data_IF_171364543290
#
_entry.id   IF_171364543290
#
_cell.length_a   1.000
_cell.length_b   1.000
_cell.length_c   1.000
_cell.angle_alpha   90.00
_cell.angle_beta   90.00
_cell.angle_gamma   90.00
#
_symmetry.space_group_name_H-M   'P 1'
#
loop_
_entity.id
_entity.type
_entity.pdbx_description
1 polymer ?
#
# COMPACT_ATOMS: atom_id res chain seq x y z
N UNK A 1 -17.04 -27.75 -7.51
CA UNK A 1 -17.40 -29.19 -6.70
C UNK A 1 -16.97 -28.48 -5.09
N UNK A 2 -17.28 -29.67 -4.39
CA UNK A 2 -16.51 -29.50 -2.88
C UNK A 2 -15.44 -30.18 -2.58
N UNK A 3 -14.31 -28.89 -1.96
CA UNK A 3 -13.12 -29.14 -2.41
C UNK A 3 -12.62 -30.39 -1.32
N UNK A 4 -11.55 -31.49 -1.64
CA UNK A 4 -11.31 -32.50 -0.27
C UNK A 4 -10.77 -32.10 0.89
N UNK A 5 -11.21 -30.64 1.61
CA UNK A 5 -11.12 -30.31 2.89
C UNK A 5 -12.06 -28.91 3.27
N UNK A 6 -12.09 -28.73 4.77
CA UNK A 6 -12.99 -28.15 5.21
C UNK A 6 -12.65 -26.79 5.69
N UNK A 7 -13.64 -25.85 5.32
CA UNK A 7 -13.15 -24.51 5.52
C UNK A 7 -12.28 -23.74 6.29
N UNK A 8 -11.73 -24.66 7.57
CA UNK A 8 -11.04 -24.63 8.64
C UNK A 8 -9.62 -25.01 8.62
N UNK A 9 -9.91 -26.56 7.35
CA UNK A 9 -8.24 -27.01 8.00
C UNK A 9 -7.44 -26.17 7.19
N UNK A 10 -6.81 -25.23 7.41
CA UNK A 10 -5.66 -24.31 6.64
C UNK A 10 -4.33 -25.15 6.25
N UNK A 11 -4.19 -26.12 6.95
CA UNK A 11 -3.17 -27.52 6.88
C UNK A 11 -3.51 -28.70 5.44
N UNK A 12 -4.68 -28.24 5.49
CA UNK A 12 -4.90 -29.07 4.39
C UNK A 12 -5.48 -28.39 3.10
N UNK A 13 -5.72 -27.59 3.03
CA UNK A 13 -5.63 -25.87 1.96
C UNK A 13 -5.22 -25.78 1.18
N UNK A 14 -3.65 -25.57 2.28
CA UNK A 14 -2.39 -25.06 1.94
C UNK A 14 -1.51 -26.43 1.19
N UNK A 15 -1.78 -27.82 1.46
CA UNK A 15 -1.11 -28.72 0.58
C UNK A 15 -1.93 -28.67 -1.00
N UNK A 16 -3.16 -28.58 -0.92
CA UNK A 16 -4.25 -28.79 -2.05
C UNK A 16 -4.17 -27.46 -2.70
N UNK A 17 -3.74 -25.88 -2.42
CA UNK A 17 -3.36 -24.75 -2.94
C UNK A 17 -1.89 -25.21 -3.63
N UNK A 18 -0.89 -25.85 -2.91
CA UNK A 18 0.21 -26.02 -3.65
C UNK A 18 0.46 -27.05 -4.87
N UNK A 19 -0.28 -27.80 -4.64
CA UNK A 19 -0.55 -28.93 -6.07
C UNK A 19 -1.60 -27.93 -7.08
N UNK A 20 -2.40 -27.54 -6.84
CA UNK A 20 -3.14 -26.81 -7.62
C UNK A 20 -2.30 -25.31 -8.28
N UNK A 21 -1.58 -24.84 -7.75
CA UNK A 21 -0.48 -23.98 -8.03
C UNK A 21 0.65 -24.70 -8.99
N UNK A 22 0.57 -25.79 -9.06
CA UNK A 22 1.68 -26.40 -9.98
C UNK A 22 1.03 -27.16 -11.41
N UNK A 23 -0.20 -27.81 -10.98
CA UNK A 23 -1.56 -28.27 -11.98
C UNK A 23 -1.66 -27.08 -12.66
N UNK A 24 -2.38 -25.79 -12.49
CA UNK A 24 -2.80 -24.68 -12.79
C UNK A 24 -4.21 -24.96 -13.64
N UNK A 25 -5.04 -26.25 -13.09
CA UNK A 25 -6.16 -26.36 -13.56
C UNK A 25 -7.19 -25.15 -13.25
N UNK A 26 -7.93 -24.53 -14.10
CA UNK A 26 -8.38 -22.94 -13.92
C UNK A 26 -10.10 -23.64 -13.21
N UNK A 27 -10.71 -24.76 -13.38
CA UNK A 27 -11.49 -25.56 -12.78
C UNK A 27 -11.67 -25.38 -10.81
N UNK A 28 -9.94 -26.30 -10.80
CA UNK A 28 -10.07 -26.16 -9.39
C UNK A 28 -10.03 -24.15 -8.93
N UNK A 29 -8.92 -23.80 -9.69
CA UNK A 29 -9.15 -22.39 -9.15
C UNK A 29 -10.48 -21.69 -9.25
N UNK A 30 -11.52 -22.09 -10.27
CA UNK A 30 -12.94 -21.42 -9.60
C UNK A 30 -13.29 -21.94 -8.69
N UNK A 31 -13.50 -23.04 -7.94
CA UNK A 31 -13.50 -24.11 -6.57
C UNK A 31 -12.91 -23.30 -5.75
N UNK A 32 -11.66 -22.79 -5.87
CA UNK A 32 -10.54 -22.06 -4.93
C UNK A 32 -11.16 -20.65 -4.57
N UNK A 33 -11.89 -19.95 -5.61
CA UNK A 33 -12.54 -18.95 -5.51
C UNK A 33 -13.68 -18.49 -5.10
N UNK A 34 -14.75 -19.81 -4.61
CA UNK A 34 -15.79 -19.69 -4.15
C UNK A 34 -16.07 -18.92 -3.07
N UNK A 35 -17.43 -18.61 -3.03
CA UNK A 35 -17.32 -18.12 -1.41
C UNK A 35 -16.85 -18.47 -0.42
N UNK A 36 -17.10 -20.00 -0.12
CA UNK A 36 -16.71 -21.03 0.82
C UNK A 36 -15.76 -21.01 1.10
N UNK A 37 -14.47 -20.53 0.48
CA UNK A 37 -13.23 -21.05 0.25
C UNK A 37 -12.46 -20.28 -0.14
N UNK A 38 -13.06 -18.90 -0.55
CA UNK A 38 -12.02 -17.58 -0.84
C UNK A 38 -11.22 -17.04 -0.23
N UNK A 39 -11.79 -16.59 1.36
CA UNK A 39 -11.08 -16.45 2.60
C UNK A 39 -9.96 -17.34 3.17
N UNK A 40 -10.31 -18.45 3.10
CA UNK A 40 -9.55 -19.70 3.42
C UNK A 40 -8.11 -19.62 2.61
N UNK A 41 -8.65 -19.81 0.88
CA UNK A 41 -7.33 -19.60 0.20
C UNK A 41 -6.26 -18.64 0.05
N UNK A 42 -7.34 -17.26 0.00
CA UNK A 42 -6.20 -16.01 0.50
C UNK A 42 -5.72 -15.89 1.47
N UNK A 43 -5.78 -16.43 2.85
CA UNK A 43 -4.91 -16.86 4.19
C UNK A 43 -3.84 -17.40 3.75
N UNK A 44 -4.29 -18.83 3.13
CA UNK A 44 -3.40 -19.40 2.49
C UNK A 44 -2.27 -19.14 1.39
N UNK A 45 -2.45 -18.76 0.75
CA UNK A 45 -1.56 -17.87 -0.52
C UNK A 45 -0.75 -16.90 0.42
N UNK A 46 -1.30 -15.95 1.24
CA UNK A 46 -0.08 -15.00 2.18
C UNK A 46 0.23 -15.85 2.61
N UNK A 47 0.31 -17.15 3.32
CA UNK A 47 1.18 -17.80 4.12
C UNK A 47 2.44 -18.17 3.23
N UNK A 48 1.99 -18.85 2.04
CA UNK A 48 3.08 -19.32 0.90
C UNK A 48 4.16 -18.13 0.89
N UNK A 49 3.56 -17.12 0.42
CA UNK A 49 3.98 -15.39 0.44
C UNK A 49 4.92 -15.38 1.23
N UNK A 50 4.62 -15.28 2.95
CA UNK A 50 5.38 -15.66 4.33
C UNK A 50 6.76 -16.30 4.03
N UNK A 51 6.14 -17.40 4.00
CA UNK A 51 7.22 -18.41 3.50
C UNK A 51 8.21 -18.53 2.66
N UNK A 52 8.40 -17.70 1.64
CA UNK A 52 8.83 -17.75 0.67
C UNK A 52 9.62 -16.60 0.97
N UNK A 53 9.31 -15.23 1.55
CA UNK A 53 10.22 -13.99 1.92
C UNK A 53 11.00 -14.50 3.47
N UNK A 54 10.54 -15.41 4.12
CA UNK A 54 11.71 -16.13 5.10
C UNK A 54 12.72 -16.67 4.99
N UNK A 55 12.36 -17.66 3.51
CA UNK A 55 13.07 -18.28 3.26
C UNK A 55 14.65 -17.79 2.49
N UNK A 56 13.78 -16.38 1.61
CA UNK A 56 14.85 -15.68 1.02
C UNK A 56 15.76 -14.85 2.20
N UNK A 57 14.93 -14.58 3.19
CA UNK A 57 15.98 -13.46 4.24
C UNK A 57 16.84 -14.59 4.91
N UNK A 58 16.88 -15.92 5.02
CA UNK A 58 17.93 -17.08 5.63
C UNK A 58 18.82 -17.51 4.67
N UNK A 59 18.51 -17.64 3.07
CA UNK A 59 19.38 -17.81 2.45
C UNK A 59 20.35 -16.34 1.80
N UNK A 60 19.66 -15.15 2.23
CA UNK A 60 20.61 -13.63 2.08
C UNK A 60 21.72 -13.91 3.46
N UNK A 61 20.85 -14.63 4.65
CA UNK A 61 22.37 -14.86 5.84
C UNK A 61 23.39 -15.54 5.50
N UNK A 62 22.86 -17.04 4.84
CA UNK A 62 23.56 -17.98 4.25
C UNK A 62 24.59 -17.27 3.35
N UNK A 63 24.47 -16.74 2.69
CA UNK A 63 25.41 -16.03 1.55
C UNK A 63 26.41 -15.08 2.23
N UNK A 64 26.11 -14.04 3.06
CA UNK A 64 26.27 -13.86 3.76
C UNK A 64 27.61 -14.01 5.08
N UNK A 65 27.28 -15.57 5.34
CA UNK A 65 28.46 -15.96 6.24
C UNK A 65 29.13 -16.81 5.15
N UNK A 66 28.84 -17.54 3.79
CA UNK A 66 29.50 -18.22 3.30
C UNK A 66 30.73 -17.25 2.54
N UNK A 67 30.46 -15.71 2.18
CA UNK A 67 31.44 -14.38 1.89
C UNK A 67 32.19 -14.46 3.33
N UNK A 68 32.02 -14.07 4.52
CA UNK A 68 32.76 -14.37 5.93
C UNK A 68 33.36 -15.46 5.64
N UNK A 69 33.20 -16.74 5.71
CA UNK A 69 34.06 -18.00 5.63
C UNK A 69 35.09 -17.71 4.04
N UNK A 70 34.69 -17.37 3.21
CA UNK A 70 35.61 -16.95 2.34
C UNK A 70 36.60 -16.25 2.29
N UNK A 71 36.41 -15.21 3.17
CA UNK A 71 37.25 -13.90 3.56
C UNK A 71 37.93 -14.36 4.31
N UNK A 72 38.04 -15.36 5.75
CA UNK A 72 38.54 -15.66 6.15
C UNK A 72 39.56 -16.77 5.48
N UNK A 73 39.18 -17.33 4.86
CA UNK A 73 40.12 -18.52 4.17
C UNK A 73 39.42 -19.73 4.15
N UNK A 74 38.24 -20.24 5.09
CA UNK A 74 37.74 -21.11 5.47
C UNK A 74 37.34 -21.91 4.90
N UNK A 75 36.76 -21.45 3.49
CA UNK A 75 36.27 -22.00 2.23
C UNK A 75 37.23 -21.60 1.57
N UNK A 76 37.32 -22.75 0.31
CA UNK A 76 38.07 -22.39 -1.25
C UNK A 76 37.18 -21.55 -2.05
N UNK A 77 37.77 -21.13 -3.05
CA UNK A 77 36.90 -19.98 -4.03
C UNK A 77 35.87 -20.66 -4.96
N UNK A 78 36.26 -21.97 -5.64
CA UNK A 78 36.02 -22.90 -5.68
C UNK A 78 35.02 -23.28 -5.16
N UNK A 79 34.78 -24.05 -4.14
CA UNK A 79 33.47 -23.86 -3.10
C UNK A 79 32.12 -23.29 -3.30
N UNK A 80 32.71 -21.85 -3.02
CA UNK A 80 31.99 -20.76 -2.56
C UNK A 80 31.23 -20.59 -4.29
N UNK A 81 32.65 -20.30 -4.84
CA UNK A 81 31.48 -20.37 -6.81
C UNK A 81 30.70 -21.69 -6.96
N UNK A 82 30.70 -23.00 -6.57
CA UNK A 82 29.26 -23.75 -6.24
C UNK A 82 28.53 -24.09 -5.89
N UNK A 83 28.52 -23.46 -4.48
CA UNK A 83 27.76 -23.04 -3.83
C UNK A 83 26.22 -22.05 -4.17
N UNK A 84 27.20 -21.14 -4.64
CA UNK A 84 26.41 -19.85 -5.43
C UNK A 84 25.58 -20.19 -6.57
N UNK A 85 26.45 -21.04 -7.49
CA UNK A 85 25.70 -21.53 -8.88
C UNK A 85 24.38 -22.98 -8.34
N UNK A 86 24.72 -23.44 -7.58
CA UNK A 86 23.37 -24.55 -6.92
C UNK A 86 22.52 -23.53 -6.75
N UNK A 87 22.72 -22.58 -5.30
CA UNK A 87 22.02 -21.38 -5.18
C UNK A 87 21.05 -20.43 -6.17
N UNK A 88 21.46 -20.33 -7.21
CA UNK A 88 21.16 -19.39 -8.09
C UNK A 88 19.74 -19.90 -8.81
N UNK A 89 20.03 -21.38 -9.40
CA UNK A 89 18.78 -22.07 -9.76
C UNK A 89 17.82 -22.69 -9.16
N UNK A 90 18.20 -22.86 -7.78
CA UNK A 90 17.02 -22.56 -6.25
C UNK A 90 16.02 -21.33 -6.72
N UNK A 91 17.01 -20.21 -6.87
CA UNK A 91 15.90 -18.98 -6.38
C UNK A 91 15.61 -18.59 -7.83
N UNK A 92 15.85 -19.09 -9.20
CA UNK A 92 14.80 -19.12 -10.39
C UNK A 92 14.02 -19.38 -10.41
N UNK A 93 13.77 -20.96 -9.57
CA UNK A 93 12.67 -21.91 -9.39
C UNK A 93 11.88 -21.01 -8.38
N UNK A 94 12.47 -20.25 -7.49
CA UNK A 94 11.45 -19.67 -6.42
C UNK A 94 11.06 -18.31 -6.83
N UNK A 95 11.21 -17.91 -7.72
CA UNK A 95 11.61 -16.56 -7.90
C UNK A 95 10.15 -16.48 -9.26
N UNK A 96 9.83 -17.63 -9.68
CA UNK A 96 9.10 -18.23 -10.87
C UNK A 96 7.55 -18.70 -9.88
N UNK A 97 7.74 -19.48 -8.76
CA UNK A 97 6.70 -19.59 -8.06
C UNK A 97 6.31 -18.58 -7.32
N UNK A 98 6.93 -17.84 -6.95
CA UNK A 98 6.44 -16.55 -6.27
C UNK A 98 5.75 -15.72 -7.28
N UNK A 99 5.86 -16.04 -8.32
CA UNK A 99 4.87 -14.77 -9.69
C UNK A 99 4.23 -15.59 -9.72
N UNK A 100 4.00 -16.97 -9.64
CA UNK A 100 2.62 -17.23 -9.53
C UNK A 100 1.70 -17.09 -8.64
N UNK A 101 2.59 -17.45 -7.51
CA UNK A 101 1.74 -17.19 -6.30
C UNK A 101 0.93 -15.96 -5.73
N UNK A 102 1.84 -14.73 -6.59
CA UNK A 102 1.44 -13.67 -6.50
C UNK A 102 0.26 -13.16 -7.82
N UNK A 103 0.40 -14.15 -8.50
CA UNK A 103 -0.75 -14.00 -9.78
C UNK A 103 -2.09 -14.16 -9.23
N UNK A 104 -2.50 -15.56 -8.84
CA UNK A 104 -3.59 -16.08 -8.47
C UNK A 104 -4.18 -15.50 -7.06
N UNK A 105 -2.96 -15.20 -6.13
CA UNK A 105 -3.43 -14.39 -4.85
C UNK A 105 -3.94 -12.76 -5.58
N UNK A 106 -3.38 -12.21 -6.62
CA UNK A 106 -4.67 -10.93 -7.06
C UNK A 106 -5.84 -11.54 -7.44
N UNK A 107 -6.09 -12.42 -8.01
CA UNK A 107 -7.34 -12.62 -8.69
C UNK A 107 -8.06 -13.11 -7.74
N UNK A 108 -7.86 -13.46 -6.40
CA UNK A 108 -8.40 -14.07 -5.26
C UNK A 108 -8.46 -12.66 -4.09
N UNK A 109 -7.50 -12.20 -3.77
CA UNK A 109 -7.92 -10.93 -2.69
C UNK A 109 -8.74 -10.14 -2.82
N UNK A 110 -9.25 -9.86 -3.97
CA UNK A 110 -10.25 -8.40 -4.42
C UNK A 110 -11.59 -9.22 -4.09
N UNK A 111 -11.53 -10.29 -4.21
CA UNK A 111 -13.42 -11.41 -3.76
C UNK A 111 -13.21 -11.47 -2.32
N UNK A 112 -11.75 -11.63 -1.83
CA UNK A 112 -11.84 -12.30 -0.44
C UNK A 112 -11.90 -11.04 0.72
N UNK A 113 -11.65 -9.92 0.34
CA UNK A 113 -11.62 -8.50 0.65
C UNK A 113 -13.03 -7.93 0.72
N UNK A 114 -13.96 -8.07 -0.55
CA UNK A 114 -15.82 -8.01 -0.87
C UNK A 114 -16.35 -8.90 0.53
N UNK A 115 -16.13 -10.31 0.74
CA UNK A 115 -16.63 -11.27 2.17
C UNK A 115 -16.66 -10.36 3.03
N UNK A 116 -15.22 -9.73 3.21
CA UNK A 116 -14.76 -9.35 4.50
C UNK A 116 -15.10 -8.65 5.30
N UNK A 117 -15.70 -7.92 3.98
CA UNK A 117 -16.41 -6.12 4.10
C UNK A 117 -15.36 -4.87 4.37
N UNK A 118 -14.21 -5.07 3.84
CA UNK A 118 -13.53 -4.26 4.19
C UNK A 118 -13.14 -3.22 2.92
N UNK A 119 -13.88 -3.54 1.35
CA UNK A 119 -14.36 -2.58 0.26
C UNK A 119 -15.50 -1.49 1.16
N UNK A 120 -16.19 -2.39 1.63
CA UNK A 120 -17.32 -1.46 1.61
C UNK A 120 -17.07 -0.56 3.51
N UNK A 121 -16.38 -0.99 4.37
CA UNK A 121 -15.59 0.16 5.01
C UNK A 121 -14.97 1.29 4.66
N UNK A 122 -13.58 0.97 3.53
CA UNK A 122 -12.90 1.62 3.18
C UNK A 122 -13.77 3.00 2.21
N UNK A 123 -15.03 2.44 1.24
CA UNK A 123 -15.82 3.39 0.57
C UNK A 123 -16.71 4.34 1.66
N UNK A 124 -17.20 3.22 2.43
CA UNK A 124 -18.21 4.45 3.36
C UNK A 124 -17.40 5.43 4.28
N UNK A 125 -15.98 4.75 4.63
CA UNK A 125 -14.90 6.12 5.00
C UNK A 125 -14.63 6.80 4.75
N UNK A 126 -14.50 6.84 2.98
CA UNK A 126 -14.32 7.67 1.76
C UNK A 126 -15.20 8.31 1.86
N UNK A 127 -16.88 8.58 2.09
CA UNK A 127 -17.84 8.65 1.61
C UNK A 127 -17.79 9.78 2.94
N UNK A 128 -17.54 9.37 3.99
CA UNK A 128 -17.90 9.95 5.36
C UNK A 128 -16.67 11.18 5.11
N UNK A 129 -15.05 11.08 4.74
CA UNK A 129 -14.16 12.10 4.76
C UNK A 129 -14.80 13.28 3.46
N UNK A 130 -14.74 12.57 2.60
CA UNK A 130 -15.54 13.29 1.37
C UNK A 130 -17.03 14.17 1.73
N UNK A 131 -17.71 14.08 2.53
CA UNK A 131 -18.67 14.77 2.75
C UNK A 131 -18.67 15.67 4.01
N UNK A 132 -17.21 15.22 5.01
CA UNK A 132 -17.17 16.39 6.06
C UNK A 132 -16.23 17.27 5.26
N UNK A 133 -15.11 17.17 4.34
CA UNK A 133 -14.61 18.34 3.72
C UNK A 133 -15.57 18.62 2.70
N UNK A 134 -16.59 18.48 2.44
CA UNK A 134 -17.44 19.13 1.40
C UNK A 134 -18.13 20.37 2.28
N UNK A 135 -18.38 19.91 3.54
CA UNK A 135 -19.16 20.51 4.73
C UNK A 135 -18.10 21.80 4.95
N UNK A 136 -17.15 21.42 5.41
CA UNK A 136 -15.99 22.41 5.68
C UNK A 136 -15.40 23.55 4.36
N UNK A 137 -15.87 22.66 3.79
CA UNK A 137 -15.67 23.82 2.60
C UNK A 137 -17.09 24.68 2.22
N UNK A 138 -18.14 23.93 2.19
CA UNK A 138 -19.24 24.90 2.43
C UNK A 138 -19.53 26.19 3.92
N UNK A 139 -18.42 25.92 4.73
CA UNK A 139 -18.47 26.68 5.96
C UNK A 139 -17.58 27.57 5.59
N UNK A 140 -16.11 27.24 4.82
CA UNK A 140 -15.75 28.30 4.35
C UNK A 140 -16.03 29.54 3.53
N UNK A 141 -16.25 28.71 2.52
CA UNK A 141 -17.30 30.10 1.77
C UNK A 141 -18.34 30.96 2.10
N UNK A 142 -19.50 30.82 2.79
CA UNK A 142 -20.61 30.85 3.65
C UNK A 142 -19.46 32.37 4.60
N UNK A 143 -18.53 31.70 5.45
CA UNK A 143 -18.02 32.53 6.30
C UNK A 143 -17.21 33.51 6.00
N UNK A 144 -16.71 33.22 4.53
CA UNK A 144 -15.57 34.03 3.84
C UNK A 144 -16.08 34.98 2.82
N UNK A 145 -17.68 34.42 2.34
CA UNK A 145 -18.39 35.54 1.16
C UNK A 145 -19.21 36.78 2.40
N UNK A 146 -18.72 36.95 3.52
CA UNK A 146 -19.52 37.88 4.69
C UNK A 146 -21.21 37.62 4.54
N UNK A 147 -21.48 36.95 4.47
CA UNK A 147 -23.00 36.52 4.75
C UNK A 147 -22.98 35.52 5.97
N UNK A 148 -24.20 36.02 6.87
CA UNK A 148 -24.83 35.05 7.82
C UNK A 148 -25.08 34.43 7.29
N UNK A 149 -24.48 33.34 8.58
CA UNK A 149 -25.29 31.59 7.72
C UNK A 149 -26.87 31.43 8.17
N UNK A 150 -27.51 31.00 7.38
CA UNK A 150 -28.73 30.71 7.28
C UNK A 150 -28.96 29.87 8.71
N UNK A 151 -30.20 29.80 9.00
CA UNK A 151 -30.63 28.57 10.32
C UNK A 151 -30.11 27.32 9.69
N UNK A 152 -30.56 26.81 8.56
CA UNK A 152 -29.70 25.83 7.98
C UNK A 152 -28.30 25.25 8.07
N UNK A 153 -28.49 26.30 7.57
CA UNK A 153 -26.36 26.28 7.73
C UNK A 153 -26.01 25.37 9.44
N UNK A 154 -26.68 26.55 10.54
CA UNK A 154 -26.04 26.31 11.28
C UNK A 154 -26.95 24.80 12.24
N UNK A 155 -27.94 24.53 11.61
CA UNK A 155 -28.59 23.58 12.29
C UNK A 155 -27.55 22.23 11.44
N UNK A 156 -27.12 22.57 10.10
CA UNK A 156 -26.27 21.01 9.29
C UNK A 156 -24.77 21.29 9.80
N UNK A 157 -24.48 22.25 10.51
CA UNK A 157 -22.73 21.91 11.46
C UNK A 157 -23.24 21.64 12.89
N UNK A 158 -23.76 22.32 13.16
CA UNK A 158 -24.09 21.56 14.93
C UNK A 158 -24.45 20.11 14.65
N UNK A 159 -25.76 19.23 13.70
CA UNK A 159 -25.24 17.62 13.40
C UNK A 159 -24.37 17.17 12.68
N UNK A 160 -23.59 17.51 12.23
CA UNK A 160 -22.14 17.38 11.86
C UNK A 160 -20.85 17.38 12.99
N UNK A 161 -21.18 18.75 13.78
CA UNK A 161 -19.91 18.32 15.42
C UNK A 161 -20.41 17.14 16.44
N UNK A 162 -21.75 16.74 16.01
CA UNK A 162 -22.38 16.00 16.99
C UNK A 162 -22.06 13.97 16.41
N UNK A 163 -21.31 14.19 14.97
CA UNK A 163 -21.63 12.84 13.93
C UNK A 163 -19.93 11.90 14.82
N UNK A 164 -20.41 10.87 15.48
CA UNK A 164 -19.64 10.30 15.85
C UNK A 164 -19.20 9.03 15.06
N UNK A 165 -18.02 9.28 14.62
CA UNK A 165 -17.66 7.94 13.37
C UNK A 165 -15.98 7.05 13.52
N UNK A 166 -15.81 5.97 13.12
CA UNK A 166 -15.17 4.95 13.12
C UNK A 166 -13.98 5.73 12.90
N UNK A 167 -12.73 5.54 13.95
CA UNK A 167 -11.06 6.33 13.42
C UNK A 167 -10.56 4.91 13.80
N UNK A 168 -9.14 4.93 13.58
CA UNK A 168 -7.67 4.41 13.72
C UNK A 168 -8.14 3.70 15.17
N UNK A 169 -8.03 4.60 16.05
CA UNK A 169 -8.08 4.44 17.42
C UNK A 169 -9.10 4.06 18.12
N UNK A 170 -10.59 3.83 17.73
CA UNK A 170 -11.82 3.65 18.19
C UNK A 170 -12.47 5.00 17.51
N UNK A 171 -13.36 5.39 18.79
CA UNK A 171 -14.76 6.38 18.14
C UNK A 171 -14.41 7.51 17.83
N UNK A 172 -14.35 9.04 17.09
CA UNK A 172 -13.88 10.41 17.04
C UNK A 172 -14.76 11.06 16.20
N UNK A 173 -14.74 12.15 16.63
CA UNK A 173 -15.90 12.69 15.84
C UNK A 173 -15.46 13.22 14.15
N UNK A 174 -16.23 13.54 13.18
CA UNK A 174 -15.74 13.57 11.75
C UNK A 174 -15.37 14.90 11.60
N UNK A 175 -15.41 16.05 12.50
CA UNK A 175 -14.32 17.07 12.33
C UNK A 175 -12.65 16.57 12.62
N UNK A 176 -12.98 15.94 13.55
CA UNK A 176 -11.02 15.44 14.32
C UNK A 176 -10.89 14.54 12.96
N UNK A 177 -11.35 13.36 12.17
CA UNK A 177 -11.17 12.65 11.31
C UNK A 177 -10.96 13.52 10.10
N UNK A 178 -11.64 14.43 9.92
CA UNK A 178 -11.25 15.41 8.33
C UNK A 178 -9.95 15.76 8.68
N UNK A 179 -9.86 16.87 9.79
CA UNK A 179 -8.63 17.59 10.56
C UNK A 179 -7.30 16.34 10.45
N UNK A 180 -7.34 15.31 10.66
CA UNK A 180 -6.37 14.49 10.75
C UNK A 180 -6.12 13.96 9.72
N UNK A 181 -7.20 13.70 8.07
CA UNK A 181 -7.27 13.05 7.10
C UNK A 181 -6.34 14.50 6.42
N UNK A 182 -6.31 15.55 6.76
CA UNK A 182 -6.01 16.54 6.02
C UNK A 182 -4.89 16.65 6.12
N UNK A 183 -4.37 16.53 7.31
CA UNK A 183 -2.77 17.02 7.86
C UNK A 183 -2.29 16.23 7.44
N UNK A 184 -2.39 14.62 7.25
CA UNK A 184 -1.57 13.65 6.95
C UNK A 184 -1.85 13.98 5.51
N UNK A 185 -2.37 14.19 4.23
CA UNK A 185 -2.43 14.45 3.32
C UNK A 185 -1.59 15.25 2.62
N UNK A 186 -1.84 16.31 3.56
CA UNK A 186 -0.86 17.82 2.84
C UNK A 186 0.65 17.76 3.71
N UNK A 187 0.65 16.77 4.94
CA UNK A 187 2.34 16.61 5.08
C UNK A 187 2.81 15.32 4.19
N UNK A 188 2.31 14.61 3.38
CA UNK A 188 2.79 13.56 2.39
C UNK A 188 2.74 14.32 1.39
N UNK A 189 2.07 15.12 1.07
CA UNK A 189 2.11 16.38 -0.24
C UNK A 189 3.31 16.89 0.00
N UNK A 190 4.01 17.57 1.24
CA UNK A 190 4.89 18.89 1.61
C UNK A 190 6.46 17.55 1.43
N UNK A 191 6.08 16.77 1.64
CA UNK A 191 7.43 15.33 1.70
C UNK A 191 7.67 15.08 0.54
N UNK A 192 6.45 15.28 -0.55
CA UNK A 192 6.53 14.99 -2.30
C UNK A 192 6.97 15.75 -2.57
N UNK A 193 6.63 17.48 -2.02
CA UNK A 193 6.81 17.98 -3.13
C UNK A 193 8.61 18.96 -3.35
N UNK A 194 9.09 18.50 -1.75
CA UNK A 194 10.26 17.94 -1.13
C UNK A 194 11.09 17.27 -2.05
N UNK A 195 11.17 16.18 -2.26
CA UNK A 195 11.44 15.25 -2.98
C UNK A 195 11.31 15.47 -4.68
N UNK A 196 10.70 16.25 -5.27
CA UNK A 196 10.53 16.38 -6.38
C UNK A 196 10.98 17.58 -6.71
N UNK A 197 11.06 18.74 -6.19
CA UNK A 197 11.97 20.14 -6.14
C UNK A 197 13.40 19.90 -6.10
N UNK A 198 13.73 18.51 -5.13
CA UNK A 198 14.87 18.58 -4.79
C UNK A 198 15.56 17.54 -6.21
N UNK A 199 14.55 16.49 -6.81
CA UNK A 199 14.84 16.07 -7.90
C UNK A 199 14.92 16.28 -9.26
N UNK A 200 14.48 17.62 -9.47
CA UNK A 200 14.01 18.21 -10.58
C UNK A 200 15.13 19.19 -10.52
N UNK A 201 15.64 19.90 -9.33
CA UNK A 201 16.18 20.97 -9.52
C UNK A 201 16.89 21.27 -10.76
N UNK A 202 16.14 22.75 -11.07
CA UNK A 202 16.31 23.71 -12.45
C UNK A 202 15.60 23.16 -13.61
N UNK A 203 15.30 21.98 -13.82
CA UNK A 203 14.50 20.96 -14.96
C UNK A 203 13.39 21.00 -14.75
N UNK A 204 12.51 21.02 -15.85
CA UNK A 204 11.08 21.01 -16.00
C UNK A 204 9.72 20.08 -15.73
N UNK A 205 10.78 18.71 -15.02
CA UNK A 205 10.22 17.82 -15.45
C UNK A 205 11.45 16.46 -14.42
N UNK A 206 10.82 15.66 -13.29
CA UNK A 206 11.24 14.33 -12.80
C UNK A 206 10.79 13.41 -13.60
N UNK A 207 12.25 12.14 -13.96
CA UNK A 207 11.80 10.66 -13.85
C UNK A 207 10.92 9.80 -12.85
N UNK A 208 9.86 9.57 -13.56
CA UNK A 208 8.88 8.88 -12.57
C UNK A 208 9.73 7.62 -11.61
N UNK A 209 11.01 6.67 -12.39
CA UNK A 209 11.87 5.88 -11.56
C UNK A 209 12.30 6.26 -10.71
N UNK A 210 12.60 7.62 -11.05
CA UNK A 210 13.78 7.85 -9.63
C UNK A 210 13.12 8.34 -8.00
N UNK A 211 11.81 9.26 -8.82
CA UNK A 211 10.68 9.79 -7.65
C UNK A 211 10.60 8.72 -6.64
N UNK A 212 10.44 7.29 -6.98
CA UNK A 212 9.99 6.09 -6.64
C UNK A 212 11.38 5.79 -5.50
N UNK A 213 12.19 5.67 -6.21
CA UNK A 213 13.63 4.95 -5.23
C UNK A 213 13.73 6.10 -3.88
N UNK A 214 13.46 7.43 -4.00
CA UNK A 214 13.82 8.91 -3.09
C UNK A 214 12.69 8.21 -1.92
N UNK A 215 11.16 8.17 -3.09
CA UNK A 215 10.26 8.01 -2.25
C UNK A 215 10.11 6.96 -0.99
N UNK A 216 10.30 5.91 -1.08
CA UNK A 216 10.53 4.73 -0.27
C UNK A 216 11.82 4.88 1.18
N UNK A 217 12.60 5.98 -0.13
CA UNK A 217 14.00 5.71 0.87
C UNK A 217 13.35 6.88 2.26
N UNK A 218 12.68 7.72 1.91
CA UNK A 218 11.95 9.12 2.92
C UNK A 218 10.41 8.40 3.82
N UNK A 219 9.13 7.88 2.88
CA UNK A 219 8.60 7.33 3.64
C UNK A 219 8.49 6.30 4.02
N UNK A 220 8.91 4.81 3.75
CA UNK A 220 9.24 3.65 4.11
C UNK A 220 9.44 3.69 6.21
N UNK A 221 10.27 4.40 6.39
CA UNK A 221 10.73 4.09 7.93
C UNK A 221 9.36 5.13 8.64
N UNK A 222 8.81 5.63 8.26
CA UNK A 222 7.61 6.56 8.96
C UNK A 222 6.33 5.77 9.04
N UNK A 223 6.59 4.88 8.55
CA UNK A 223 4.96 3.61 8.73
C UNK A 223 6.14 2.57 9.43
N UNK A 224 4.92 2.54 10.36
CA UNK A 224 5.37 1.03 11.89
C UNK A 224 4.88 -0.20 10.44
N UNK A 225 5.44 -1.14 11.20
CA UNK A 225 5.12 -2.27 10.46
C UNK A 225 3.89 -2.82 10.95
N UNK A 226 3.13 -2.77 12.12
CA UNK A 226 1.62 -2.65 11.98
C UNK A 226 0.87 -2.52 10.77
N UNK A 227 1.23 -1.22 10.34
CA UNK A 227 0.40 -0.07 9.23
C UNK A 227 1.08 -0.98 8.01
N UNK A 228 2.29 -1.40 7.49
CA UNK A 228 2.82 -2.16 6.40
C UNK A 228 1.89 -3.05 6.41
N UNK A 229 1.86 -4.42 7.80
CA UNK A 229 1.25 -5.32 7.63
C UNK A 229 -0.47 -5.55 7.57
N UNK A 230 -1.27 -4.55 8.10
CA UNK A 230 -2.20 -4.77 7.86
C UNK A 230 -2.74 -4.07 6.45
N UNK A 231 -1.70 -3.30 5.73
CA UNK A 231 -2.14 -2.59 4.63
C UNK A 231 -1.83 -4.10 3.49
N UNK A 232 -0.36 -4.92 3.63
CA UNK A 232 -0.14 -5.65 2.79
C UNK A 232 -1.23 -7.19 3.25
N UNK A 233 -1.60 -7.72 4.22
CA UNK A 233 -3.11 -8.63 4.38
C UNK A 233 -4.44 -8.18 3.78
N UNK A 234 -4.63 -6.61 3.39
CA UNK A 234 -5.32 -6.49 2.41
C UNK A 234 -5.36 -6.16 1.01
N UNK A 235 -4.39 -7.22 0.51
CA UNK A 235 -3.64 -7.60 -0.77
C UNK A 235 -3.26 -6.21 -1.43
N UNK A 236 -3.27 -4.70 -0.73
CA UNK A 236 -3.03 -3.53 -1.59
C UNK A 236 -1.66 -3.28 -2.46
N UNK A 237 -0.73 -4.63 -2.16
CA UNK A 237 0.59 -4.12 -2.63
C UNK A 237 1.22 -3.22 -1.27
N UNK A 238 2.72 -2.23 -1.62
CA UNK A 238 3.02 -1.90 -0.84
C UNK A 238 2.47 -0.51 -0.54
N UNK A 239 2.39 -0.34 0.80
CA UNK A 239 1.15 0.83 1.53
C UNK A 239 2.16 2.15 1.05
N UNK A 240 3.93 2.36 0.70
CA UNK A 240 4.52 3.19 0.39
C UNK A 240 4.14 3.66 -1.11
N UNK A 241 4.01 2.69 -1.49
CA UNK A 241 3.23 3.09 -2.93
C UNK A 241 2.06 3.59 -3.30
N UNK A 242 1.22 3.55 -2.51
CA UNK A 242 -0.30 3.66 -2.46
C UNK A 242 0.17 5.18 -1.83
N UNK A 243 0.79 5.44 -0.90
CA UNK A 243 1.12 6.29 -0.53
C UNK A 243 1.28 7.49 -1.39
N UNK A 244 2.59 7.19 -2.03
CA UNK A 244 2.86 8.11 -3.26
C UNK A 244 1.77 8.31 -4.49
N UNK A 245 0.88 7.33 -5.19
CA UNK A 245 -0.22 7.90 -5.45
C UNK A 245 -0.88 8.50 -5.36
N UNK A 246 -1.44 8.75 -3.93
CA UNK A 246 -2.46 9.65 -3.41
C UNK A 246 -1.68 11.29 -3.23
N UNK A 247 -0.25 11.14 -3.04
CA UNK A 247 0.27 12.56 -2.79
C UNK A 247 0.59 13.26 -3.87
N UNK A 248 0.89 12.50 -5.05
CA UNK A 248 0.85 12.58 -6.34
C UNK A 248 -0.55 13.25 -7.28
N UNK A 249 -1.70 12.14 -6.81
CA UNK A 249 -3.26 12.81 -6.86
C UNK A 249 -3.61 14.26 -6.57
N UNK A 250 -2.98 14.54 -4.96
CA UNK A 250 -2.93 15.30 -4.57
C UNK A 250 -2.28 16.77 -5.17
N UNK A 251 -1.14 17.03 -5.59
CA UNK A 251 -0.66 17.94 -6.08
C UNK A 251 -0.99 17.76 -7.43
N UNK A 252 -1.40 16.77 -8.03
CA UNK A 252 -2.44 17.34 -9.54
C UNK A 252 -3.20 18.22 -9.40
N UNK A 253 -4.16 17.59 -8.42
CA UNK A 253 -5.79 18.37 -8.25
C UNK A 253 -5.02 20.01 -7.77
N UNK A 254 -3.74 20.27 -7.31
CA UNK A 254 -3.43 21.69 -6.81
C UNK A 254 -2.90 22.43 -8.18
N UNK A 255 -2.56 21.28 -9.34
CA UNK A 255 -2.56 22.30 -10.46
C UNK A 255 -0.31 22.33 -10.12
N UNK A 256 -0.16 21.78 -9.10
CA UNK A 256 1.78 22.01 -8.59
C UNK A 256 2.10 20.57 -10.08
N UNK A 257 2.14 19.87 -10.43
CA UNK A 257 2.25 18.62 -11.69
C UNK A 257 0.94 17.76 -12.10
N UNK A 258 1.98 17.81 -12.96
CA UNK A 258 1.41 16.70 -14.29
C UNK A 258 2.07 15.57 -14.48
N UNK A 259 1.15 14.08 -14.25
CA UNK A 259 1.91 12.96 -14.96
C UNK A 259 1.46 12.99 -16.65
N UNK A 260 2.73 12.59 -17.02
CA UNK A 260 2.62 12.02 -18.50
C UNK A 260 3.22 10.97 -18.16
N UNK A 261 4.03 9.77 -18.97
CA UNK A 261 3.31 8.13 -19.17
C UNK A 261 4.90 7.84 -18.63
N UNK A 262 6.02 8.32 -18.50
CA UNK A 262 7.49 8.07 -17.60
C UNK A 262 8.15 9.85 -16.92
N UNK A 263 7.25 11.09 -16.71
CA UNK A 263 7.91 11.43 -16.04
C UNK A 263 6.72 12.49 -15.35
N UNK A 264 6.67 13.18 -14.48
CA UNK A 264 6.06 14.36 -13.39
C UNK A 264 6.53 15.68 -14.26
N UNK A 265 5.66 16.29 -15.03
CA UNK A 265 6.01 17.70 -15.29
C UNK A 265 5.66 18.61 -14.06
N UNK A 266 6.59 20.07 -14.11
CA UNK A 266 6.34 20.84 -12.90
C UNK A 266 5.69 21.97 -13.51
N UNK A 267 4.44 22.13 -12.88
CA UNK A 267 3.48 23.10 -13.38
C UNK A 267 3.57 24.78 -12.91
N UNK A 268 3.95 24.29 -11.46
CA UNK A 268 4.04 25.26 -10.38
C UNK A 268 5.00 25.40 -9.57
N UNK A 269 6.22 25.59 -10.08
CA UNK A 269 7.39 25.32 -8.85
C UNK A 269 7.64 26.59 -7.60
N UNK A 270 6.86 27.83 -8.01
CA UNK A 270 6.60 28.47 -7.04
C UNK A 270 5.74 27.52 -5.64
N UNK A 271 4.59 27.03 -6.05
CA UNK A 271 4.20 26.76 -5.61
C UNK A 271 4.09 25.35 -4.83
N UNK A 272 5.38 24.74 -5.31
CA UNK A 272 5.44 23.19 -4.76
C UNK A 272 6.43 23.69 -3.80
N UNK A 273 7.56 24.94 -3.48
CA UNK A 273 8.75 25.52 -2.90
C UNK A 273 7.67 25.72 -1.57
N UNK A 274 6.80 26.83 -1.90
CA UNK A 274 5.64 27.31 -0.59
C UNK A 274 5.21 25.65 0.17
N UNK A 275 4.16 24.78 -0.54
CA UNK A 275 4.00 23.57 0.05
C UNK A 275 5.27 22.72 1.06
N UNK A 276 6.33 22.55 0.34
CA UNK A 276 7.37 22.01 0.88
C UNK A 276 8.34 22.99 2.12
N UNK A 277 7.98 24.58 2.26
CA UNK A 277 8.43 25.07 3.06
C UNK A 277 7.30 25.19 4.41
N UNK A 278 6.27 24.98 3.80
CA UNK A 278 5.25 24.90 5.12
C UNK A 278 5.31 24.10 6.39
N UNK A 279 5.97 24.25 7.27
CA UNK A 279 6.04 23.82 8.55
C UNK A 279 4.59 23.43 8.99
N UNK A 280 4.59 21.91 8.75
CA UNK A 280 3.01 21.08 9.11
C UNK A 280 3.46 21.40 10.97
N UNK A 281 2.70 22.22 11.87
CA UNK A 281 2.47 22.71 13.07
C UNK A 281 2.28 21.07 13.61
#
# INVERSE_FOLDING_TARGET
MALPYTPDDDQAAARFVNEALRGQDPEVWRDLAADAYVEQTDRVLLAILDRIAADRAHRNAERDTARARLAAGEITRADHDRERAEGGERAKRTAHFEALVREHHRLIAAKARRLRGDDVRDELMSLVIALGTAIDGHRSAVLGGGGEPTGADRALWARLAELDVPGTAGRTSLAALVERHTAGQDHLGSVLARIVLDLAGDAASVARADLLEVWKRKVAPTLTAEEKADFAARGKGSLVTERLRKAVALLERRGLLARSEQRLDLLDRPGLAELAAARTP
#
